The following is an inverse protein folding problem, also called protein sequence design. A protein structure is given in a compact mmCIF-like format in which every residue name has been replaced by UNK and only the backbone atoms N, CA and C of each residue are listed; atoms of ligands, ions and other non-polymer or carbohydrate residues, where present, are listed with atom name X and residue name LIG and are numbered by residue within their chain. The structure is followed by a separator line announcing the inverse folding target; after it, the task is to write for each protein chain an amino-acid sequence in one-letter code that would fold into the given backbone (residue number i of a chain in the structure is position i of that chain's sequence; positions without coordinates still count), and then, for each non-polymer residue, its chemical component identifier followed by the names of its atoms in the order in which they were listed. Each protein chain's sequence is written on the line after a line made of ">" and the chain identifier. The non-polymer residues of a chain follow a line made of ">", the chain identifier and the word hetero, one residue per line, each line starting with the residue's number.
data_IF_070977358738
#
_entry.id   IF_070977358738
#
_cell.length_a   1.000
_cell.length_b   1.000
_cell.length_c   1.000
_cell.angle_alpha   90.00
_cell.angle_beta   90.00
_cell.angle_gamma   90.00
#
_symmetry.space_group_name_H-M   'P 1'
#
loop_
_entity.id
_entity.type
_entity.pdbx_description
1 polymer ?
#
# COMPACT_ATOMS: atom_id res chain seq x y z
N UNK A 1 -1.99 -14.37 3.45
CA UNK A 1 -2.49 -13.06 4.18
C UNK A 1 -1.89 -11.54 3.23
N UNK A 2 -2.99 -11.31 2.36
CA UNK A 2 -2.49 -10.22 1.39
C UNK A 2 -2.55 -8.81 2.22
N UNK A 3 -1.72 -8.63 3.40
CA UNK A 3 -1.80 -6.92 3.63
C UNK A 3 -0.49 -6.58 2.61
N UNK A 4 -1.30 -5.56 2.05
CA UNK A 4 -0.65 -4.80 0.79
C UNK A 4 -1.32 -3.17 1.24
N UNK A 5 -0.30 -2.33 1.54
CA UNK A 5 0.05 -0.67 1.86
C UNK A 5 0.09 -0.40 1.01
N UNK A 6 -1.14 1.21 0.65
CA UNK A 6 -1.03 2.53 0.19
C UNK A 6 -0.40 3.44 1.16
N UNK A 7 1.08 4.12 1.05
CA UNK A 7 0.70 5.03 1.65
C UNK A 7 0.36 6.62 1.23
N UNK A 8 -0.16 7.30 1.96
CA UNK A 8 -1.12 8.53 1.56
C UNK A 8 0.30 9.71 2.17
N UNK A 9 0.83 10.36 0.68
CA UNK A 9 1.89 11.73 1.29
C UNK A 9 0.99 12.45 1.58
N UNK A 10 1.80 13.31 2.57
CA UNK A 10 0.75 14.67 2.88
C UNK A 10 2.16 15.63 3.16
N UNK A 11 2.55 16.17 2.07
CA UNK A 11 3.13 16.80 1.40
C UNK A 11 3.01 18.15 0.32
N UNK A 12 2.99 19.44 0.29
CA UNK A 12 2.67 20.20 -0.49
C UNK A 12 3.79 20.05 -2.11
N UNK A 13 3.54 18.98 -2.76
CA UNK A 13 3.25 18.66 -4.05
C UNK A 13 2.29 18.64 -4.70
N UNK A 14 1.65 18.76 -5.50
CA UNK A 14 0.33 18.92 -5.84
C UNK A 14 -0.10 17.55 -6.89
N UNK A 15 1.05 16.62 -6.20
CA UNK A 15 1.11 15.29 -6.92
C UNK A 15 0.78 13.77 -5.80
N UNK A 16 -0.29 13.87 -5.54
CA UNK A 16 -1.15 12.95 -4.82
C UNK A 16 -1.17 11.90 -5.15
N UNK A 17 0.29 10.56 -5.58
CA UNK A 17 0.49 9.45 -6.18
C UNK A 17 0.53 8.79 -4.94
N UNK A 18 -0.49 7.96 -4.79
CA UNK A 18 -0.78 7.08 -3.69
C UNK A 18 0.26 5.89 -3.89
N UNK A 19 1.43 5.47 -3.10
CA UNK A 19 2.57 4.54 -3.53
C UNK A 19 1.92 2.84 -3.12
N UNK A 20 1.99 1.85 -3.76
CA UNK A 20 1.74 0.78 -3.71
C UNK A 20 3.00 0.03 -3.13
N UNK A 21 2.51 -0.82 -1.99
CA UNK A 21 3.56 -1.92 -1.45
C UNK A 21 2.91 -2.99 -1.07
N UNK A 22 4.05 -4.37 -1.03
CA UNK A 22 4.13 -5.11 -0.34
C UNK A 22 4.70 -5.30 1.09
N UNK A 23 3.80 -5.57 2.22
CA UNK A 23 4.34 -5.57 3.29
C UNK A 23 5.58 -7.05 3.73
N UNK A 24 7.02 -6.19 4.19
CA UNK A 24 7.92 -8.11 3.90
C UNK A 24 8.18 -8.06 5.90
N UNK A 25 8.15 -6.99 6.53
CA UNK A 25 7.87 -6.83 7.65
C UNK A 25 7.38 -6.02 8.43
N UNK A 26 6.71 -6.36 9.95
CA UNK A 26 6.38 -5.90 10.79
C UNK A 26 7.23 -5.58 11.72
N UNK A 27 7.60 -4.62 12.55
CA UNK A 27 9.04 -4.00 13.68
C UNK A 27 7.74 -2.96 14.61
N UNK A 28 7.87 -3.41 15.57
CA UNK A 28 7.16 -3.10 16.86
C UNK A 28 8.50 -2.30 17.80
N UNK A 29 8.69 -1.22 17.97
CA UNK A 29 9.38 -0.42 18.75
C UNK A 29 8.85 0.04 19.97
N UNK A 30 9.19 -0.47 21.12
CA UNK A 30 8.81 0.37 22.24
C UNK A 30 9.83 1.43 22.94
N UNK A 31 9.43 1.85 23.50
CA UNK A 31 10.05 3.22 24.36
C UNK A 31 10.55 3.14 25.97
N UNK A 32 11.03 2.21 26.56
CA UNK A 32 11.39 2.08 27.89
C UNK A 32 10.71 3.69 28.79
N UNK A 33 11.09 4.60 28.50
CA UNK A 33 11.15 5.78 28.73
C UNK A 33 9.82 6.43 28.90
N UNK A 34 8.64 6.10 28.01
CA UNK A 34 7.64 6.18 28.38
C UNK A 34 6.53 5.31 28.28
N UNK A 35 5.85 5.10 29.25
CA UNK A 35 4.46 4.26 30.05
C UNK A 35 4.16 3.65 28.73
N UNK A 36 4.00 2.48 28.08
CA UNK A 36 2.94 1.98 27.23
C UNK A 36 2.80 2.73 25.74
N UNK A 37 3.99 3.40 25.34
CA UNK A 37 4.30 3.79 24.16
C UNK A 37 4.99 2.52 23.00
N UNK A 38 3.89 2.35 22.07
CA UNK A 38 4.37 0.73 21.62
C UNK A 38 4.20 1.75 19.81
N UNK A 39 5.29 1.74 19.05
CA UNK A 39 4.90 2.06 17.19
C UNK A 39 5.17 1.27 17.53
N UNK A 40 4.18 0.88 15.79
CA UNK A 40 4.54 -0.56 14.41
C UNK A 40 5.09 0.32 13.22
N UNK A 41 6.00 -0.04 12.97
CA UNK A 41 6.51 -0.09 11.65
C UNK A 41 5.90 -0.93 10.60
N UNK A 42 5.94 -0.90 9.23
CA UNK A 42 5.77 -1.57 8.38
C UNK A 42 6.91 -1.64 7.59
N UNK A 43 7.87 -2.86 7.33
CA UNK A 43 9.09 -2.86 5.81
C UNK A 43 8.39 -3.14 4.49
N UNK A 44 8.47 -2.41 3.90
CA UNK A 44 7.69 -2.40 2.67
C UNK A 44 8.40 -2.49 1.66
N UNK A 45 8.12 -3.74 0.71
CA UNK A 45 8.87 -3.55 -0.68
C UNK A 45 7.83 -2.32 -1.82
N UNK A 46 7.94 -1.29 -2.59
CA UNK A 46 7.29 -0.57 -3.13
C UNK A 46 7.28 -0.56 -4.23
N UNK A 47 6.42 -0.72 -4.75
CA UNK A 47 6.11 -0.29 -6.70
C UNK A 47 6.74 0.76 -7.02
N UNK A 48 7.16 0.69 -7.76
CA UNK A 48 7.72 2.05 -8.60
C UNK A 48 6.75 2.80 -9.27
N UNK A 49 6.60 3.97 -8.70
CA UNK A 49 5.60 4.81 -9.11
C UNK A 49 5.64 5.80 -10.02
N UNK A 50 6.19 5.52 -11.44
CA UNK A 50 6.97 5.90 -12.39
C UNK A 50 6.74 4.95 -13.50
N UNK A 51 7.64 3.70 -13.01
CA UNK A 51 7.53 2.68 -13.78
C UNK A 51 6.73 1.58 -13.99
N UNK A 52 6.22 1.56 -12.70
CA UNK A 52 5.89 0.20 -11.61
C UNK A 52 4.26 0.41 -11.75
N UNK A 53 3.43 1.71 -11.53
CA UNK A 53 2.47 2.40 -11.39
C UNK A 53 1.32 2.83 -12.99
N UNK A 54 0.44 2.97 -12.98
CA UNK A 54 -0.36 3.14 -13.95
C UNK A 54 -1.52 3.61 -13.14
N UNK A 55 -2.08 4.96 -13.28
CA UNK A 55 -3.29 5.31 -13.22
C UNK A 55 -4.50 5.52 -14.43
N UNK A 56 -5.87 4.78 -14.33
CA UNK A 56 -6.80 4.98 -15.24
C UNK A 56 -7.39 6.30 -15.36
N UNK A 57 -6.97 7.42 -16.32
CA UNK A 57 -7.38 8.67 -16.33
C UNK A 57 -8.76 8.81 -16.01
N UNK A 58 -9.83 7.98 -16.49
CA UNK A 58 -11.46 8.13 -16.33
C UNK A 58 -11.86 7.49 -15.45
N UNK A 59 -11.36 6.71 -14.58
CA UNK A 59 -12.08 5.98 -13.50
C UNK A 59 -11.21 5.38 -12.49
N UNK A 60 -9.77 6.12 -12.41
CA UNK A 60 -9.23 6.01 -11.45
C UNK A 60 -8.35 4.83 -10.75
N UNK A 61 -8.84 4.12 -12.07
CA UNK A 61 -8.28 2.41 -11.06
C UNK A 61 -6.84 2.37 -11.69
N UNK A 62 -6.19 2.00 -10.30
CA UNK A 62 -4.19 1.56 -10.49
C UNK A 62 -4.08 0.35 -10.67
N UNK A 63 -3.30 0.65 -11.60
CA UNK A 63 -2.84 -0.88 -11.97
C UNK A 63 -1.17 -0.63 -11.62
N UNK A 64 -0.68 -2.08 -11.12
CA UNK A 64 0.33 -1.86 -10.72
C UNK A 64 1.45 -3.37 -11.38
N UNK A 65 2.71 -3.17 -11.36
CA UNK A 65 3.67 -4.02 -11.70
C UNK A 65 4.76 -4.49 -11.13
N UNK A 66 4.80 -5.56 -10.30
CA UNK A 66 5.73 -5.88 -9.34
C UNK A 66 7.27 -6.72 -10.22
N UNK A 67 6.95 -6.29 -10.82
CA UNK A 67 8.54 -6.57 -11.59
C UNK A 67 9.46 -5.32 -12.06
N UNK A 68 8.60 -4.23 -11.68
CA UNK A 68 9.30 -2.55 -11.26
C UNK A 68 9.13 -2.37 -9.83
N UNK A 69 9.82 -2.79 -9.03
CA UNK A 69 10.22 -2.57 -7.56
C UNK A 69 11.22 -1.31 -7.84
N UNK A 70 10.77 -0.15 -6.71
CA UNK A 70 11.27 0.48 -5.98
C UNK A 70 12.47 0.40 -5.21
N UNK A 71 14.05 0.54 -5.80
CA UNK A 71 14.56 0.44 -5.01
C UNK A 71 15.50 1.62 -4.17
N UNK A 72 14.39 2.05 -3.53
CA UNK A 72 14.92 3.34 -2.63
C UNK A 72 14.89 2.80 -0.86
N UNK A 73 15.89 3.05 -0.57
CA UNK A 73 16.94 3.48 1.14
C UNK A 73 15.60 3.34 1.71
N UNK A 74 14.59 3.40 1.30
CA UNK A 74 13.27 3.75 2.68
C UNK A 74 12.38 2.77 2.78
N UNK A 75 12.39 1.70 3.37
CA UNK A 75 11.49 0.80 3.27
C UNK A 75 9.80 1.07 4.11
N UNK A 76 10.30 1.69 5.55
CA UNK A 76 9.04 1.91 6.41
C UNK A 76 8.34 2.97 6.56
N UNK A 77 7.05 2.32 6.64
CA UNK A 77 5.93 3.61 6.78
C UNK A 77 5.44 3.11 8.24
N UNK A 78 5.02 4.06 8.72
CA UNK A 78 3.96 4.07 10.53
C UNK A 78 2.66 3.10 10.17
N UNK A 79 2.02 2.30 11.02
CA UNK A 79 0.77 1.01 10.45
C UNK A 79 -0.40 2.64 10.61
N UNK A 80 -0.57 3.72 10.98
CA UNK A 80 -1.27 4.77 11.12
C UNK A 80 -1.65 4.94 9.81
N UNK A 81 -0.33 5.52 8.54
CA UNK A 81 -0.38 6.37 7.66
C UNK A 81 -0.70 4.84 6.61
N UNK A 82 -0.76 3.91 6.50
CA UNK A 82 -1.01 2.39 5.75
C UNK A 82 -2.29 2.19 5.46
N UNK A 83 -2.77 2.07 4.43
CA UNK A 83 -4.58 1.77 3.78
C UNK A 83 -4.03 -0.06 3.10
N UNK A 84 -5.44 -0.54 3.47
CA UNK A 84 -5.44 -2.09 3.33
C UNK A 84 -5.50 -1.62 1.98
N UNK A 85 -4.79 -2.53 0.79
CA UNK A 85 -5.53 -2.88 -0.66
C UNK A 85 -5.14 -4.27 -0.87
N UNK A 86 -5.94 -4.83 -1.54
CA UNK A 86 -6.00 -6.25 -2.17
C UNK A 86 -5.88 -5.98 -3.97
N UNK A 87 -4.27 -7.07 -4.69
CA UNK A 87 -4.71 -7.19 -5.97
C UNK A 87 -5.27 -7.94 -6.34
N UNK A 88 -5.90 -7.56 -7.78
CA UNK A 88 -6.42 -8.65 -8.71
C UNK A 88 -5.81 -8.64 -10.11
N UNK A 89 -5.68 -9.76 -10.77
CA UNK A 89 -5.18 -10.37 -11.85
C UNK A 89 -5.76 -9.20 -12.74
N UNK A 90 -4.98 -8.39 -14.08
CA UNK A 90 -6.09 -7.71 -14.65
C UNK A 90 -7.08 -8.26 -15.81
N UNK A 91 -8.06 -8.09 -15.94
CA UNK A 91 -9.11 -8.57 -16.72
C UNK A 91 -8.85 -9.04 -18.06
N UNK A 92 -7.90 -9.11 -18.66
CA UNK A 92 -7.20 -8.95 -20.12
C UNK A 92 -6.39 -10.09 -20.05
N UNK A 93 -6.75 -11.31 -21.29
CA UNK A 93 -6.06 -12.17 -21.30
C UNK A 93 -4.64 -11.86 -22.72
N UNK A 94 -4.30 -10.71 -22.03
CA UNK A 94 -3.74 -10.41 -23.86
C UNK A 94 -2.06 -10.48 -22.65
N UNK A 95 -1.27 -11.18 -23.49
CA UNK A 95 0.43 -11.31 -22.93
C UNK A 95 1.15 -10.44 -22.21
N UNK A 96 1.25 -9.38 -22.87
CA UNK A 96 1.53 -7.76 -22.67
C UNK A 96 0.97 -7.44 -21.02
N UNK A 97 -0.24 -7.88 -20.52
CA UNK A 97 -0.62 -7.32 -18.83
C UNK A 97 -1.09 -8.54 -18.10
N UNK A 98 0.01 -9.58 -18.64
CA UNK A 98 0.25 -10.79 -17.49
C UNK A 98 0.93 -10.14 -16.28
N UNK A 99 1.58 -9.21 -16.11
CA UNK A 99 2.67 -8.96 -15.43
C UNK A 99 1.85 -7.17 -14.50
N UNK A 100 0.62 -7.47 -15.13
CA UNK A 100 -0.02 -6.31 -14.59
C UNK A 100 -1.13 -6.57 -13.64
N UNK A 101 -0.94 -6.20 -12.35
CA UNK A 101 -1.95 -6.46 -11.62
C UNK A 101 -3.15 -4.50 -10.65
N UNK A 102 -4.37 -5.21 -10.73
CA UNK A 102 -5.07 -4.49 -10.50
C UNK A 102 -5.50 -3.52 -9.01
N UNK A 103 -5.21 -2.70 -8.22
CA UNK A 103 -5.18 -2.43 -7.19
C UNK A 103 -6.87 -1.86 -6.49
N UNK A 104 -7.35 -2.61 -5.59
CA UNK A 104 -8.29 -2.46 -5.11
C UNK A 104 -8.42 -2.60 -3.61
N UNK A 105 -8.60 -1.01 -3.07
CA UNK A 105 -9.13 -0.46 -2.22
C UNK A 105 -10.20 -0.61 -1.05
N UNK A 106 -9.87 -1.47 -0.07
CA UNK A 106 -10.83 -2.10 0.74
C UNK A 106 -11.24 -1.12 1.45
N UNK A 107 -12.79 -1.27 1.80
CA UNK A 107 -13.54 -0.57 1.99
C UNK A 107 -13.59 -1.20 4.25
N UNK A 108 -12.89 -0.69 5.22
CA UNK A 108 -13.28 -0.84 6.43
C UNK A 108 -14.57 -1.90 6.59
N UNK A 109 -13.96 -2.88 7.24
CA UNK A 109 -15.35 -3.56 7.98
C UNK A 109 -16.12 -2.78 8.41
N UNK A 110 -17.07 -2.80 8.57
CA UNK A 110 -18.00 -2.15 9.56
C UNK A 110 -17.95 -2.90 10.76
N UNK A 111 -17.09 -2.44 12.31
CA UNK A 111 -17.12 -3.12 13.38
C UNK A 111 -19.48 -2.99 13.69
N UNK A 112 -20.12 -4.15 13.49
CA UNK A 112 -21.27 -3.92 14.09
C UNK A 112 -20.76 -4.57 15.26
N UNK A 113 -20.98 -3.34 15.95
CA UNK A 113 -20.89 -2.81 17.29
C UNK A 113 -22.19 -4.17 17.80
N UNK A 114 -21.72 -4.92 19.05
CA UNK A 114 -22.66 -5.92 20.15
C UNK A 114 -23.24 -4.56 20.73
N UNK A 115 -24.86 -4.32 20.97
CA UNK A 115 -25.37 -3.04 21.39
C UNK A 115 -26.05 -3.75 23.00
N UNK A 116 -25.00 -3.65 23.85
CA UNK A 116 -25.74 -4.42 25.07
C UNK A 116 -25.44 -3.33 25.99
#
# INVERSE_FOLDING_TARGET
>A
MNCRVCDKSSSYTHEENDICGIIEGIIQLTYPLILNLHIVLFKCCWVDPVRGMKVHPSYYIVDVNFKNLYQKDDPFILTQQAVQVYFTEYPSMKRDKADWMTVCKIKARRVVGDSK
#
